data_IF_684627668531
#
_entry.id   IF_684627668531
#
_cell.length_a   1.000
_cell.length_b   1.000
_cell.length_c   1.000
_cell.angle_alpha   90.00
_cell.angle_beta   90.00
_cell.angle_gamma   90.00
#
_symmetry.space_group_name_H-M   'P 1'
#
loop_
_entity.id
_entity.type
_entity.pdbx_description
1 polymer ?
#
# COMPACT_ATOMS: atom_id res chain seq x y z
N UNK A 1 2.37 54.61 -50.00
CA UNK A 1 1.81 53.33 -49.68
C UNK A 1 2.01 52.40 -49.20
N UNK A 2 2.16 51.98 -47.73
CA UNK A 2 1.67 52.76 -46.89
C UNK A 2 2.03 51.24 -45.74
N UNK A 3 2.33 52.29 -44.63
CA UNK A 3 2.59 50.88 -43.11
C UNK A 3 1.81 50.01 -42.99
N UNK A 4 2.35 48.86 -42.54
CA UNK A 4 2.30 48.19 -41.66
C UNK A 4 3.11 46.62 -41.31
N UNK A 5 3.95 46.93 -41.11
CA UNK A 5 5.42 46.51 -40.96
C UNK A 5 6.24 46.73 -39.76
N UNK A 6 5.94 47.42 -38.87
CA UNK A 6 5.74 47.61 -37.26
C UNK A 6 5.00 47.39 -36.52
N UNK A 7 4.89 46.46 -35.93
CA UNK A 7 3.99 46.29 -34.18
C UNK A 7 3.19 44.83 -34.30
N UNK A 8 3.96 43.83 -33.86
CA UNK A 8 3.87 42.77 -33.01
C UNK A 8 5.09 42.40 -32.87
N UNK A 9 6.03 43.05 -31.72
CA UNK A 9 7.09 42.49 -31.03
C UNK A 9 7.02 43.23 -29.66
N UNK A 10 6.11 42.57 -29.01
CA UNK A 10 6.17 43.31 -27.79
C UNK A 10 5.08 42.18 -26.69
N UNK A 11 4.93 41.07 -27.15
CA UNK A 11 3.92 40.06 -25.71
C UNK A 11 4.43 38.89 -26.15
N UNK A 12 5.26 38.08 -25.23
CA UNK A 12 5.33 36.84 -25.41
C UNK A 12 5.41 36.39 -24.01
N UNK A 13 4.28 36.04 -23.44
CA UNK A 13 4.22 35.66 -21.93
C UNK A 13 3.42 34.36 -22.17
N UNK A 14 3.97 33.11 -21.58
CA UNK A 14 3.77 31.63 -21.73
C UNK A 14 3.74 31.25 -22.61
N UNK A 15 3.93 29.47 -22.89
CA UNK A 15 4.25 28.57 -23.75
C UNK A 15 3.31 27.40 -23.72
N UNK A 16 2.11 27.85 -24.38
CA UNK A 16 1.06 26.58 -24.95
C UNK A 16 0.08 26.80 -26.22
N UNK A 17 1.18 27.06 -27.42
CA UNK A 17 0.81 27.15 -28.33
C UNK A 17 1.27 27.08 -29.82
N UNK A 18 2.69 26.42 -29.51
CA UNK A 18 3.83 26.84 -30.53
C UNK A 18 3.35 25.70 -31.55
N UNK A 19 2.70 24.78 -31.08
CA UNK A 19 2.70 23.34 -31.99
C UNK A 19 1.33 23.19 -32.75
N UNK A 20 0.64 24.79 -33.21
CA UNK A 20 -0.68 24.56 -33.87
C UNK A 20 -0.33 25.87 -35.06
N UNK A 21 0.96 26.27 -35.38
CA UNK A 21 1.32 27.73 -36.50
C UNK A 21 2.15 27.39 -37.32
N UNK A 22 2.75 25.81 -37.07
CA UNK A 22 3.90 25.66 -38.19
C UNK A 22 3.37 24.51 -39.51
N UNK A 23 1.91 24.00 -39.35
CA UNK A 23 1.12 23.41 -39.80
C UNK A 23 0.43 23.91 -41.09
N UNK A 24 0.64 25.26 -41.67
CA UNK A 24 -0.27 25.73 -42.66
C UNK A 24 0.38 26.61 -43.57
N UNK A 25 1.88 26.94 -43.04
CA UNK A 25 2.75 27.79 -43.86
C UNK A 25 3.60 26.67 -44.95
N UNK A 26 3.35 25.67 -45.36
CA UNK A 26 3.77 24.57 -46.05
C UNK A 26 3.28 24.26 -47.32
N UNK A 27 1.71 24.63 -47.67
CA UNK A 27 0.62 24.41 -48.76
C UNK A 27 0.34 24.82 -49.80
N UNK A 28 1.17 26.25 -49.80
CA UNK A 28 1.30 26.88 -51.25
C UNK A 28 1.99 26.81 -52.39
N UNK A 29 2.81 25.68 -52.41
CA UNK A 29 3.57 25.77 -53.42
C UNK A 29 3.69 23.87 -53.72
N UNK A 30 2.59 23.10 -54.50
CA UNK A 30 2.88 21.75 -55.11
C UNK A 30 2.16 21.47 -55.82
N UNK A 31 2.21 21.94 -56.99
CA UNK A 31 1.91 21.68 -58.43
C UNK A 31 2.12 20.15 -58.54
N UNK A 32 1.81 19.14 -58.87
CA UNK A 32 1.32 18.08 -60.09
C UNK A 32 0.99 16.81 -59.50
N UNK A 33 0.11 16.36 -60.24
CA UNK A 33 -0.43 15.02 -60.63
C UNK A 33 -0.04 13.98 -59.41
N UNK A 34 -0.98 13.46 -58.56
CA UNK A 34 -1.37 12.60 -57.40
C UNK A 34 -2.87 12.12 -58.20
N UNK A 35 -3.30 11.01 -58.50
CA UNK A 35 -4.97 10.31 -58.60
C UNK A 35 -5.28 10.44 -57.51
N UNK A 36 -7.10 11.07 -57.30
CA UNK A 36 -7.82 11.33 -56.19
C UNK A 36 -8.00 10.00 -55.32
N UNK A 37 -7.79 8.80 -56.13
CA UNK A 37 -7.90 7.40 -54.77
C UNK A 37 -6.52 7.17 -54.70
N UNK A 38 -5.50 7.95 -54.70
CA UNK A 38 -3.79 7.61 -53.75
C UNK A 38 -3.54 8.41 -52.77
N UNK A 39 -4.78 9.83 -53.10
CA UNK A 39 -4.31 10.47 -51.78
C UNK A 39 -5.76 10.27 -50.97
N UNK A 40 -7.25 9.97 -51.23
CA UNK A 40 -7.89 9.34 -50.34
C UNK A 40 -7.60 7.67 -49.54
N UNK A 41 -6.42 6.77 -50.15
CA UNK A 41 -5.93 6.05 -49.46
C UNK A 41 -4.77 5.97 -48.29
N UNK A 42 -3.63 7.59 -48.88
CA UNK A 42 -3.18 7.68 -48.13
C UNK A 42 -3.51 8.61 -46.54
N UNK A 43 -4.27 9.50 -47.16
CA UNK A 43 -5.81 9.69 -46.10
C UNK A 43 -6.24 9.03 -44.98
N UNK A 44 -7.09 7.54 -45.51
CA UNK A 44 -7.49 6.30 -44.83
C UNK A 44 -6.17 5.89 -44.02
N UNK A 45 -5.07 5.33 -44.44
CA UNK A 45 -4.07 5.40 -43.79
C UNK A 45 -3.10 6.20 -42.98
N UNK A 46 -3.02 7.16 -43.49
CA UNK A 46 -2.94 8.48 -41.89
C UNK A 46 -4.09 8.25 -41.04
N UNK A 47 -5.26 8.22 -41.42
CA UNK A 47 -6.53 8.29 -40.31
C UNK A 47 -6.47 6.85 -39.41
N UNK A 48 -5.57 5.53 -40.08
CA UNK A 48 -5.75 4.87 -39.47
C UNK A 48 -4.53 4.75 -38.82
N UNK A 49 -3.11 5.40 -38.92
CA UNK A 49 -2.29 5.61 -38.41
C UNK A 49 -2.62 6.15 -37.22
N UNK A 50 -2.96 7.27 -37.23
CA UNK A 50 -3.51 8.24 -36.28
C UNK A 50 -4.55 7.58 -34.96
N UNK A 51 -5.16 6.87 -35.48
CA UNK A 51 -6.26 5.81 -35.08
C UNK A 51 -5.85 4.68 -33.82
N UNK A 52 -4.10 4.43 -34.49
CA UNK A 52 -3.57 3.22 -33.33
C UNK A 52 -3.21 3.82 -32.17
N UNK A 53 -3.49 5.09 -32.14
CA UNK A 53 -3.00 5.55 -30.62
C UNK A 53 -4.11 5.53 -29.80
N UNK A 54 -4.65 4.36 -29.60
CA UNK A 54 -5.82 4.13 -28.23
C UNK A 54 -4.43 3.96 -27.20
N UNK A 55 -4.84 5.44 -26.84
CA UNK A 55 -4.93 5.61 -25.41
C UNK A 55 -5.71 4.85 -24.90
N UNK A 56 -4.92 3.63 -24.65
CA UNK A 56 -5.03 2.80 -23.46
C UNK A 56 -4.69 3.79 -22.18
N UNK A 57 -5.77 3.82 -21.95
CA UNK A 57 -6.09 4.41 -20.39
C UNK A 57 -5.03 4.05 -19.68
N UNK A 58 -3.84 4.60 -19.16
CA UNK A 58 -2.68 4.19 -18.46
C UNK A 58 -3.27 3.67 -16.39
N UNK A 59 -3.05 2.02 -16.72
CA UNK A 59 -4.40 1.25 -15.61
C UNK A 59 -3.97 0.13 -15.68
N UNK A 60 -3.35 -0.28 -14.31
CA UNK A 60 -2.65 -1.53 -14.03
C UNK A 60 -3.68 -2.78 -14.66
N UNK A 61 -3.07 -3.32 -15.01
CA UNK A 61 -3.91 -4.54 -15.91
C UNK A 61 -4.15 -5.48 -15.13
N UNK A 62 -3.80 -5.82 -13.76
CA UNK A 62 -3.74 -6.95 -12.97
C UNK A 62 -4.63 -6.00 -11.74
N UNK A 63 -4.67 -7.33 -10.71
CA UNK A 63 -5.37 -7.03 -9.53
C UNK A 63 -4.41 -6.24 -8.52
N UNK A 64 -5.46 -5.27 -7.85
CA UNK A 64 -4.37 -4.53 -6.92
C UNK A 64 -4.12 -5.53 -5.72
N UNK A 65 -2.89 -5.43 -5.11
CA UNK A 65 -2.18 -5.86 -4.17
C UNK A 65 -3.10 -6.14 -3.05
N UNK A 66 -3.13 -7.33 -2.58
CA UNK A 66 -3.90 -7.48 -1.15
C UNK A 66 -3.26 -8.87 -0.58
N UNK A 67 -3.29 -9.09 1.19
CA UNK A 67 -2.95 -9.89 1.76
C UNK A 67 -1.86 -9.46 2.73
N UNK A 68 -0.93 -10.26 2.76
CA UNK A 68 0.17 -10.55 3.68
C UNK A 68 1.38 -10.10 2.71
N UNK A 69 1.89 -9.32 2.97
CA UNK A 69 3.41 -8.60 2.28
C UNK A 69 4.58 -8.58 3.31
N UNK A 70 5.63 -8.92 3.10
CA UNK A 70 6.85 -8.11 4.07
C UNK A 70 7.23 -6.81 3.96
N UNK A 71 7.11 -6.42 5.38
CA UNK A 71 7.64 -5.70 5.36
C UNK A 71 9.76 -5.83 5.42
N UNK A 72 10.29 -6.61 4.68
CA UNK A 72 11.53 -6.90 4.68
C UNK A 72 12.58 -6.10 5.14
N UNK A 73 14.25 -6.60 5.39
CA UNK A 73 14.90 -5.35 5.26
C UNK A 73 15.23 -5.29 4.01
N UNK A 74 16.03 -3.60 4.17
CA UNK A 74 16.02 -2.95 2.80
C UNK A 74 17.11 -3.62 1.98
N UNK A 75 17.41 -3.54 0.89
CA UNK A 75 18.10 -3.67 -0.19
C UNK A 75 19.00 -2.95 -0.26
N UNK A 76 20.64 -3.77 0.29
CA UNK A 76 21.65 -2.88 0.12
C UNK A 76 22.84 -3.58 -0.57
N UNK A 77 22.50 -4.70 -0.97
CA UNK A 77 23.88 -5.25 -1.49
C UNK A 77 24.36 -6.30 -0.93
N UNK A 78 24.12 -6.38 0.87
CA UNK A 78 24.14 -7.79 1.86
C UNK A 78 23.08 -8.25 1.95
N UNK A 79 23.43 -9.56 1.66
CA UNK A 79 22.75 -10.99 2.21
C UNK A 79 21.82 -11.25 1.04
N UNK A 80 20.58 -11.11 1.59
CA UNK A 80 19.09 -11.59 0.52
C UNK A 80 18.06 -10.23 0.00
N UNK A 81 18.96 -9.13 0.41
CA UNK A 81 17.87 -7.64 0.51
C UNK A 81 17.08 -7.75 1.39
N UNK A 82 15.68 -6.96 0.52
CA UNK A 82 14.37 -7.55 0.84
C UNK A 82 14.02 -9.10 0.10
N UNK A 83 14.12 -9.62 -0.71
CA UNK A 83 13.51 -10.74 -0.92
C UNK A 83 14.35 -11.67 -0.30
N UNK A 84 14.11 -11.78 1.09
CA UNK A 84 14.79 -13.26 2.17
C UNK A 84 14.07 -14.28 1.36
N UNK A 85 14.51 -15.54 1.45
CA UNK A 85 14.26 -16.81 0.94
C UNK A 85 13.16 -17.33 1.94
N UNK A 86 13.16 -17.32 2.91
CA UNK A 86 12.88 -17.80 4.42
C UNK A 86 11.42 -17.71 4.16
N UNK A 87 11.30 -16.04 4.12
CA UNK A 87 9.90 -15.50 3.83
C UNK A 87 9.40 -15.50 2.90
N UNK A 88 9.77 -15.58 1.12
CA UNK A 88 9.72 -15.69 0.11
C UNK A 88 9.04 -17.33 -0.36
N UNK A 89 9.67 -18.26 0.25
CA UNK A 89 8.85 -19.51 0.40
C UNK A 89 7.55 -20.03 1.21
N UNK A 90 6.65 -18.95 2.13
CA UNK A 90 5.78 -19.35 3.03
C UNK A 90 4.73 -18.79 1.80
N UNK A 91 3.49 -19.79 1.75
CA UNK A 91 2.70 -19.68 0.82
C UNK A 91 1.96 -18.83 1.12
N UNK A 92 1.60 -18.59 2.31
CA UNK A 92 0.77 -17.10 2.47
C UNK A 92 0.99 -15.80 2.60
N UNK A 93 2.27 -15.71 2.16
CA UNK A 93 3.06 -14.20 1.64
C UNK A 93 3.07 -13.78 0.45
N UNK A 94 2.05 -12.79 -0.04
CA UNK A 94 1.46 -12.63 -1.50
C UNK A 94 3.10 -11.91 -1.92
N UNK A 95 3.45 -11.15 -1.36
CA UNK A 95 4.47 -9.98 -1.93
C UNK A 95 5.20 -9.41 -0.71
N UNK A 96 5.84 -8.84 -1.36
CA UNK A 96 7.76 -8.29 -0.65
C UNK A 96 7.59 -6.45 -0.62
N UNK A 97 7.31 -5.80 0.52
CA UNK A 97 7.65 -4.51 0.03
C UNK A 97 9.66 -4.29 -0.29
N UNK A 98 10.25 -4.24 -1.18
CA UNK A 98 11.51 -3.77 -1.46
C UNK A 98 11.80 -2.45 -1.44
N UNK A 99 12.33 -1.97 -0.72
CA UNK A 99 13.15 -0.62 -0.30
C UNK A 99 14.45 -0.48 -0.68
N UNK A 100 14.72 0.14 -1.57
CA UNK A 100 16.43 0.58 -1.92
C UNK A 100 16.82 2.02 -1.79
N UNK A 101 17.61 2.69 -1.46
CA UNK A 101 17.66 3.72 -1.35
C UNK A 101 18.57 4.73 -2.83
N UNK A 102 18.18 5.94 -3.22
CA UNK A 102 18.23 6.72 -4.03
C UNK A 102 20.00 6.97 -4.22
N UNK A 103 20.39 7.21 -3.24
CA UNK A 103 22.15 6.65 -3.72
C UNK A 103 22.47 5.56 -3.97
N UNK A 104 22.12 4.27 -3.96
CA UNK A 104 22.17 3.12 -4.05
C UNK A 104 22.27 2.71 -6.15
N UNK A 105 20.93 3.67 -5.98
CA UNK A 105 20.49 3.49 -7.77
C UNK A 105 20.71 4.41 -8.60
N UNK A 106 21.15 6.02 -7.98
CA UNK A 106 22.01 6.73 -8.99
C UNK A 106 23.42 7.23 -7.63
N UNK A 107 24.37 6.53 -7.85
CA UNK A 107 25.78 6.87 -7.07
C UNK A 107 26.42 8.14 -7.65
N UNK A 108 26.41 8.74 -8.83
CA UNK A 108 26.59 9.59 -9.26
C UNK A 108 25.54 10.52 -10.19
N UNK A 109 25.59 11.76 -10.46
CA UNK A 109 24.90 12.69 -10.90
C UNK A 109 24.20 12.13 -12.65
N UNK A 110 22.85 11.06 -12.93
CA UNK A 110 22.84 10.82 -14.08
C UNK A 110 23.21 9.69 -14.80
N UNK A 111 24.04 8.80 -13.23
CA UNK A 111 24.65 7.20 -13.60
C UNK A 111 23.74 6.48 -12.80
N UNK A 112 22.34 6.15 -13.49
CA UNK A 112 22.11 5.00 -12.77
C UNK A 112 22.31 3.61 -12.68
N UNK A 113 22.46 2.91 -11.45
CA UNK A 113 22.80 1.39 -11.07
C UNK A 113 21.57 0.92 -10.17
N UNK A 114 20.80 -0.15 -12.15
CA UNK A 114 19.51 -0.64 -11.18
C UNK A 114 19.43 -1.81 -10.71
N UNK A 115 21.01 -2.66 -11.23
CA UNK A 115 21.47 -4.04 -10.63
C UNK A 115 21.06 -4.74 -9.38
N UNK A 116 20.61 -4.16 -8.29
CA UNK A 116 20.04 -4.70 -7.13
C UNK A 116 18.60 -4.80 -7.17
N UNK A 117 18.27 -3.73 -7.70
CA UNK A 117 16.55 -3.84 -7.46
C UNK A 117 16.36 -4.71 -8.78
N UNK A 118 16.81 -5.13 -9.98
CA UNK A 118 16.59 -6.24 -10.74
C UNK A 118 17.06 -7.24 -10.03
N UNK A 119 18.05 -7.62 -9.66
CA UNK A 119 18.11 -8.79 -8.26
C UNK A 119 17.35 -8.78 -7.63
N UNK A 120 16.75 -7.91 -6.77
CA UNK A 120 15.06 -8.26 -6.25
C UNK A 120 13.79 -8.51 -7.27
N UNK A 121 13.45 -8.24 -7.85
CA UNK A 121 12.82 -8.39 -8.91
C UNK A 121 12.78 -9.85 -9.23
N UNK A 122 13.73 -10.13 -10.01
CA UNK A 122 14.44 -11.54 -10.14
C UNK A 122 14.19 -12.62 -8.93
N UNK A 123 14.44 -12.61 -8.23
CA UNK A 123 14.14 -13.05 -6.79
C UNK A 123 13.09 -13.58 -6.71
N UNK A 124 12.12 -11.89 -6.51
CA UNK A 124 10.31 -12.33 -6.24
C UNK A 124 9.92 -13.13 -7.53
N UNK A 125 10.40 -13.17 -8.87
CA UNK A 125 9.69 -13.83 -9.65
C UNK A 125 10.39 -15.19 -9.93
N UNK A 126 11.06 -15.94 -8.96
CA UNK A 126 11.41 -16.92 -8.83
C UNK A 126 10.55 -17.73 -7.65
N UNK A 127 10.24 -16.84 -6.28
CA UNK A 127 9.27 -17.22 -5.55
C UNK A 127 7.75 -16.98 -5.98
N UNK A 128 7.58 -16.55 -7.21
CA UNK A 128 6.16 -16.29 -7.93
C UNK A 128 5.72 -15.36 -6.19
N UNK A 129 6.36 -14.16 -5.91
CA UNK A 129 5.99 -13.21 -5.09
C UNK A 129 5.96 -11.64 -5.89
N UNK A 130 5.09 -10.81 -5.43
CA UNK A 130 4.85 -9.87 -6.21
C UNK A 130 5.68 -8.74 -4.93
N UNK A 131 5.90 -7.33 -6.07
CA UNK A 131 6.22 -6.32 -5.29
C UNK A 131 5.93 -5.02 -5.13
N UNK A 132 5.89 -4.43 -3.55
CA UNK A 132 5.35 -3.16 -3.20
C UNK A 132 6.90 -2.45 -3.69
N UNK A 133 7.14 -1.47 -4.08
CA UNK A 133 8.70 -0.76 -4.38
C UNK A 133 8.26 0.66 -4.00
N UNK A 134 9.31 0.97 -3.02
CA UNK A 134 9.71 2.10 -2.55
C UNK A 134 11.25 2.49 -2.37
N UNK A 135 10.88 3.65 -3.51
CA UNK A 135 12.63 4.62 -3.46
C UNK A 135 13.09 5.03 -2.24
N UNK A 136 14.05 4.81 -1.13
CA UNK A 136 14.21 5.40 -0.17
C UNK A 136 14.98 6.70 -0.18
N UNK A 137 14.87 7.91 0.29
CA UNK A 137 14.96 9.32 0.14
C UNK A 137 15.39 9.65 1.16
N UNK A 138 15.47 10.90 1.53
CA UNK A 138 16.06 11.73 3.23
C UNK A 138 17.23 11.37 3.49
N UNK A 139 17.66 10.20 4.07
CA UNK A 139 19.06 9.95 4.31
C UNK A 139 19.68 9.22 3.46
N UNK A 140 19.27 8.34 2.45
CA UNK A 140 19.47 7.75 1.52
C UNK A 140 19.51 8.64 0.10
N UNK A 141 19.78 10.16 -0.01
CA UNK A 141 19.96 10.73 -0.77
C UNK A 141 21.62 10.76 -1.29
N UNK A 142 22.06 10.53 -2.32
CA UNK A 142 23.63 10.98 -2.89
C UNK A 142 24.15 12.06 -2.02
N UNK A 143 25.50 11.57 -2.00
CA UNK A 143 26.45 13.18 -1.50
C UNK A 143 26.25 13.71 -2.84
N UNK A 144 26.27 13.31 -4.24
CA UNK A 144 26.56 14.37 -5.09
C UNK A 144 25.46 15.74 -5.27
N UNK A 145 24.33 15.50 -4.17
CA UNK A 145 23.46 15.54 -4.50
C UNK A 145 23.25 17.26 -3.49
N UNK A 146 24.00 16.63 -2.07
CA UNK A 146 24.43 17.36 -1.01
C UNK A 146 25.36 18.47 -1.38
N UNK A 147 26.67 18.05 -2.48
CA UNK A 147 27.40 18.96 -2.74
C UNK A 147 26.74 20.48 -3.93
N UNK A 148 25.68 20.06 -4.00
CA UNK A 148 24.79 21.34 -4.80
C UNK A 148 24.24 21.98 -3.73
N UNK A 149 24.22 22.40 -2.76
CA UNK A 149 24.35 22.89 -1.73
C UNK A 149 23.00 23.36 -1.20
N UNK A 150 21.97 22.11 -1.00
CA UNK A 150 20.59 21.61 -0.87
C UNK A 150 20.34 22.51 0.80
N UNK A 151 19.08 22.75 0.61
CA UNK A 151 19.11 22.69 2.35
C UNK A 151 18.60 21.66 3.14
N UNK A 152 19.65 21.25 4.44
CA UNK A 152 19.64 20.04 5.18
C UNK A 152 19.59 20.11 6.62
N UNK A 153 19.37 19.03 6.88
CA UNK A 153 19.15 19.09 8.80
C UNK A 153 19.97 17.72 8.73
N UNK A 154 20.45 18.02 10.16
CA UNK A 154 20.84 16.62 11.16
C UNK A 154 19.68 16.71 11.82
N UNK A 155 19.10 14.74 12.08
CA UNK A 155 18.35 14.29 12.43
C UNK A 155 18.73 13.12 13.55
N UNK A 156 18.41 13.02 14.99
CA UNK A 156 18.02 12.00 15.62
C UNK A 156 17.32 10.69 14.91
N UNK A 157 17.97 9.44 14.24
CA UNK A 157 17.44 8.39 14.23
C UNK A 157 18.04 7.82 15.40
N UNK A 158 17.10 6.34 16.32
CA UNK A 158 17.17 6.01 17.28
C UNK A 158 18.67 5.21 17.65
N UNK A 159 19.83 5.26 16.93
CA UNK A 159 20.95 5.05 17.30
C UNK A 159 22.26 5.63 16.37
N UNK A 160 21.68 6.56 15.51
CA UNK A 160 22.49 7.85 14.53
C UNK A 160 21.73 8.77 14.31
N UNK A 161 23.08 9.81 14.32
CA UNK A 161 23.31 11.11 13.65
C UNK A 161 23.14 11.27 11.55
N UNK A 162 21.46 11.14 11.32
CA UNK A 162 21.93 11.46 10.04
C UNK A 162 21.47 12.74 9.30
N UNK A 163 22.40 12.90 8.19
CA UNK A 163 21.49 14.24 7.60
C UNK A 163 20.64 13.70 6.59
N UNK A 164 19.14 14.56 6.54
CA UNK A 164 18.44 14.74 5.50
C UNK A 164 18.28 15.81 4.82
N UNK A 165 18.23 15.83 3.54
CA UNK A 165 17.71 17.07 2.64
C UNK A 165 16.25 17.09 3.18
N UNK A 166 15.96 19.05 3.16
CA UNK A 166 15.03 19.96 3.30
C UNK A 166 13.60 19.22 2.12
N UNK A 167 12.33 18.61 2.63
CA UNK A 167 11.93 18.21 1.64
C UNK A 167 11.21 19.04 0.35
N UNK A 168 10.93 20.61 0.53
CA UNK A 168 10.78 21.08 -0.25
C UNK A 168 12.00 21.90 -1.17
N UNK A 169 12.97 21.92 -0.87
CA UNK A 169 14.31 22.12 -1.58
C UNK A 169 14.03 21.93 -2.70
N UNK A 170 14.14 23.10 -3.81
CA UNK A 170 13.65 23.18 -5.03
C UNK A 170 14.87 22.52 -6.15
N UNK A 171 16.44 22.55 -5.45
CA UNK A 171 17.28 21.56 -5.87
C UNK A 171 17.42 20.29 -6.01
N UNK A 172 16.86 19.67 -4.24
CA UNK A 172 16.47 18.24 -4.36
C UNK A 172 15.71 17.96 -5.21
N UNK A 173 14.22 18.35 -5.37
CA UNK A 173 13.37 17.92 -5.51
C UNK A 173 13.41 18.25 -7.24
N UNK A 174 14.11 19.07 -8.25
CA UNK A 174 14.22 18.39 -9.25
C UNK A 174 15.05 17.35 -9.62
N UNK A 175 16.61 17.04 -8.89
CA UNK A 175 16.91 15.83 -9.29
C UNK A 175 15.96 14.68 -9.17
N UNK A 176 15.61 14.65 -7.62
CA UNK A 176 14.71 13.49 -7.25
C UNK A 176 13.70 13.26 -8.20
N UNK A 177 13.10 14.19 -8.67
CA UNK A 177 12.02 14.24 -9.89
C UNK A 177 12.72 13.50 -11.04
N UNK A 178 13.69 13.87 -11.67
CA UNK A 178 14.71 13.10 -13.03
C UNK A 178 14.86 11.77 -12.42
N UNK A 179 15.05 11.50 -11.68
CA UNK A 179 15.59 10.05 -10.90
C UNK A 179 14.29 8.96 -10.77
N UNK A 180 13.03 9.92 -10.62
CA UNK A 180 11.74 9.35 -10.79
C UNK A 180 11.43 8.67 -11.88
N UNK A 181 11.53 10.34 -12.64
CA UNK A 181 11.45 9.56 -14.40
C UNK A 181 12.43 8.41 -14.81
N UNK A 182 14.30 8.44 -14.80
CA UNK A 182 14.74 7.72 -15.02
C UNK A 182 14.47 5.87 -14.38
N UNK A 183 13.91 5.89 -13.54
CA UNK A 183 12.76 4.75 -12.71
C UNK A 183 11.81 4.24 -13.02
N UNK A 184 11.17 5.54 -13.81
CA UNK A 184 9.79 5.01 -14.18
C UNK A 184 10.03 4.48 -16.07
N UNK A 185 11.31 5.07 -16.60
CA UNK A 185 11.20 4.87 -17.91
C UNK A 185 11.79 3.26 -17.86
N UNK A 186 12.84 2.65 -16.67
CA UNK A 186 13.14 1.66 -16.63
C UNK A 186 12.39 0.14 -16.07
N UNK A 187 11.44 1.02 -15.42
CA UNK A 187 10.16 -0.11 -14.97
C UNK A 187 8.85 0.09 -14.60
N UNK A 188 8.57 1.05 -15.35
CA UNK A 188 7.06 1.09 -16.00
C UNK A 188 6.62 0.05 -16.11
N UNK A 189 7.41 -1.15 -16.86
CA UNK A 189 6.80 -2.42 -17.87
C UNK A 189 6.59 -3.61 -16.69
N UNK A 190 7.34 -3.31 -15.89
CA UNK A 190 7.19 -4.71 -14.97
C UNK A 190 5.77 -4.85 -14.20
N UNK A 191 5.91 -6.07 -14.71
CA UNK A 191 4.51 -6.48 -13.79
C UNK A 191 4.39 -7.18 -12.67
N UNK A 192 5.75 -7.71 -11.82
CA UNK A 192 6.12 -8.13 -10.53
C UNK A 192 6.26 -6.85 -9.64
N UNK A 193 6.37 -5.71 -10.10
CA UNK A 193 5.85 -4.70 -8.95
C UNK A 193 4.54 -4.39 -9.52
N UNK A 194 3.59 -4.34 -8.23
CA UNK A 194 2.17 -4.10 -7.95
C UNK A 194 2.04 -2.69 -7.77
N UNK A 195 2.55 -2.26 -6.97
CA UNK A 195 2.49 -1.42 -5.99
C UNK A 195 3.94 -0.70 -6.10
N UNK A 196 3.66 1.29 -5.88
CA UNK A 196 5.38 2.09 -6.23
C UNK A 196 4.56 2.95 -5.20
N UNK A 197 5.68 3.37 -4.21
CA UNK A 197 5.14 4.17 -3.21
C UNK A 197 6.13 5.58 -3.55
N UNK A 198 4.88 6.03 -3.16
CA UNK A 198 5.24 7.82 -3.33
C UNK A 198 6.04 8.67 -2.11
N UNK A 199 7.67 8.82 -2.38
CA UNK A 199 8.17 9.04 -1.34
C UNK A 199 8.85 10.15 -1.26
N UNK A 200 8.87 10.84 -0.30
CA UNK A 200 10.11 12.44 -0.21
C UNK A 200 10.89 11.85 0.61
N UNK A 201 11.46 12.83 0.83
CA UNK A 201 12.66 13.47 2.27
C UNK A 201 12.42 13.52 3.78
N UNK A 202 12.36 12.30 4.30
CA UNK A 202 12.04 12.35 5.46
C UNK A 202 12.90 11.32 6.29
N UNK A 203 12.58 10.98 7.83
CA UNK A 203 13.95 10.61 8.81
C UNK A 203 14.67 9.47 7.82
N UNK A 204 13.50 8.47 7.77
CA UNK A 204 13.54 6.56 7.21
C UNK A 204 13.25 6.88 5.61
N UNK A 205 13.21 8.05 5.04
CA UNK A 205 13.09 7.97 3.87
C UNK A 205 11.90 7.83 2.94
N UNK A 206 10.94 7.47 3.60
CA UNK A 206 9.46 6.99 2.77
C UNK A 206 8.38 7.35 3.73
N UNK A 207 8.13 7.03 4.92
CA UNK A 207 7.18 8.52 5.37
C UNK A 207 6.50 9.95 5.19
N UNK A 208 5.65 10.43 5.28
CA UNK A 208 5.60 11.80 5.47
C UNK A 208 5.54 12.55 6.64
N UNK A 209 6.15 12.00 7.96
CA UNK A 209 6.61 12.53 8.98
C UNK A 209 7.62 13.11 9.01
N UNK A 210 8.04 14.68 9.60
CA UNK A 210 9.05 15.45 9.51
C UNK A 210 9.74 14.71 10.68
N UNK A 211 11.02 14.83 10.86
CA UNK A 211 12.10 15.09 12.14
C UNK A 211 11.49 15.52 13.18
N UNK A 212 10.82 15.19 14.46
CA UNK A 212 10.75 15.88 15.46
C UNK A 212 11.41 16.63 16.19
N UNK A 213 12.47 16.57 16.37
CA UNK A 213 14.03 17.32 16.41
C UNK A 213 14.77 17.30 15.24
N UNK A 214 15.27 18.58 15.03
CA UNK A 214 16.26 18.34 13.83
C UNK A 214 17.07 19.84 13.95
N UNK A 215 18.44 19.99 13.51
CA UNK A 215 19.46 20.66 13.29
C UNK A 215 19.98 21.21 12.26
N UNK A 216 19.86 22.33 11.96
CA UNK A 216 18.90 23.25 12.17
C UNK A 216 17.58 23.28 12.15
N UNK A 217 16.93 23.94 13.05
CA UNK A 217 15.24 23.55 13.20
C UNK A 217 14.43 23.58 11.73
N UNK A 218 13.08 22.21 12.04
CA UNK A 218 12.34 23.24 10.51
C UNK A 218 11.99 24.43 10.22
N UNK A 219 11.83 25.08 11.83
CA UNK A 219 11.50 26.56 11.15
C UNK A 219 12.64 27.28 11.01
N UNK A 220 13.68 27.24 11.34
CA UNK A 220 15.27 27.98 10.98
C UNK A 220 15.25 27.51 9.23
N UNK A 221 15.03 26.35 9.01
CA UNK A 221 14.73 26.05 7.47
C UNK A 221 13.65 26.64 6.67
N UNK A 222 12.81 27.45 7.33
CA UNK A 222 11.68 28.24 7.57
C UNK A 222 10.07 27.22 6.20
N UNK A 223 10.14 26.03 7.11
CA UNK A 223 9.17 25.47 7.13
C UNK A 223 7.90 26.34 7.30
N UNK A 224 6.66 25.63 6.32
CA UNK A 224 5.74 25.84 6.21
C UNK A 224 4.70 24.86 5.72
N UNK A 225 3.58 24.49 6.17
CA UNK A 225 2.44 23.33 5.93
C UNK A 225 2.44 23.66 4.05
N UNK A 226 2.47 24.16 3.74
CA UNK A 226 2.28 24.91 2.32
C UNK A 226 3.85 24.12 1.35
N UNK A 227 4.35 24.59 1.76
CA UNK A 227 6.11 24.27 1.57
C UNK A 227 6.05 22.50 1.22
N UNK A 228 5.83 21.78 2.06
CA UNK A 228 5.74 20.43 2.63
C UNK A 228 4.29 19.80 1.05
N UNK A 229 3.29 20.50 1.58
CA UNK A 229 2.22 19.85 0.68
C UNK A 229 2.73 20.10 -0.90
N UNK A 230 3.21 21.79 -1.47
CA UNK A 230 3.74 21.37 -2.57
C UNK A 230 5.01 21.14 -3.07
N UNK A 231 5.71 20.42 -2.01
CA UNK A 231 6.52 19.28 -2.35
C UNK A 231 6.09 17.64 -2.57
N UNK A 232 5.18 17.28 -1.75
CA UNK A 232 4.42 16.33 -2.31
C UNK A 232 3.63 16.19 -3.70
N UNK A 233 3.11 17.25 -3.99
CA UNK A 233 2.20 17.65 -4.91
C UNK A 233 3.10 17.34 -6.24
N UNK A 234 4.11 17.92 -5.68
CA UNK A 234 5.40 17.74 -6.97
C UNK A 234 5.34 16.69 -7.57
N UNK A 235 6.21 15.65 -6.10
CA UNK A 235 6.80 13.86 -5.91
C UNK A 235 5.11 13.14 -6.31
N UNK A 236 4.18 13.71 -6.00
CA UNK A 236 3.14 12.72 -6.32
C UNK A 236 2.90 12.56 -8.01
N UNK A 237 3.36 13.98 -8.76
CA UNK A 237 2.81 14.55 -10.38
C UNK A 237 3.97 13.59 -11.16
N UNK A 238 5.50 13.41 -10.09
CA UNK A 238 6.53 12.89 -11.31
C UNK A 238 5.98 10.95 -10.81
N UNK A 239 5.94 10.43 -9.97
CA UNK A 239 5.67 9.22 -9.20
C UNK A 239 4.16 8.63 -10.55
N UNK A 240 3.30 9.48 -10.80
CA UNK A 240 2.07 8.94 -11.33
C UNK A 240 2.68 9.49 -12.85
N UNK A 241 3.51 9.93 -13.21
CA UNK A 241 3.99 10.22 -14.50
C UNK A 241 4.92 9.03 -15.16
N UNK A 242 5.53 8.76 -14.29
CA UNK A 242 6.24 7.41 -14.42
C UNK A 242 6.21 6.13 -14.18
N UNK A 243 5.28 6.34 -13.57
CA UNK A 243 4.42 4.82 -13.53
C UNK A 243 2.81 4.63 -13.53
N UNK A 244 2.42 4.77 -14.58
CA UNK A 244 1.06 5.26 -15.41
C UNK A 244 0.66 3.55 -15.02
N UNK A 245 0.92 2.51 -14.80
CA UNK A 245 0.41 1.45 -14.62
C UNK A 245 0.35 0.51 -13.83
N UNK A 246 0.94 1.32 -12.71
CA UNK A 246 1.17 0.91 -11.17
C UNK A 246 -0.07 1.06 -10.38
N UNK A 247 -0.58 0.95 -9.31
CA UNK A 247 -0.90 1.35 -7.90
C UNK A 247 0.10 2.19 -7.37
N UNK A 248 -0.06 3.17 -6.73
CA UNK A 248 0.24 4.22 -6.39
C UNK A 248 -0.47 4.33 -4.84
N UNK A 249 0.58 4.41 -3.69
CA UNK A 249 0.51 4.92 -2.44
C UNK A 249 1.28 5.55 -1.53
N UNK A 250 0.82 6.75 -0.83
CA UNK A 250 2.02 6.86 0.07
C UNK A 250 1.34 7.06 1.34
N UNK A 251 2.36 6.62 2.53
CA UNK A 251 2.35 6.59 4.05
C UNK A 251 1.54 8.21 4.11
N UNK A 252 0.52 7.79 5.46
CA UNK A 252 -0.10 9.21 5.93
C UNK A 252 0.27 9.51 7.34
N UNK A 253 0.88 10.83 7.76
CA UNK A 253 0.28 11.09 9.15
C UNK A 253 0.48 12.75 9.51
N UNK A 254 0.40 12.78 10.59
CA UNK A 254 0.40 14.32 10.85
C UNK A 254 1.67 14.80 11.18
N UNK A 255 2.17 15.60 10.03
CA UNK A 255 3.07 16.47 9.76
C UNK A 255 3.49 17.67 10.82
N UNK A 256 4.39 17.90 11.58
CA UNK A 256 4.87 18.96 12.90
C UNK A 256 3.25 19.17 13.17
N UNK A 257 2.66 18.14 13.96
CA UNK A 257 1.69 18.18 14.59
C UNK A 257 0.15 19.38 13.57
N UNK A 258 0.25 18.85 12.38
CA UNK A 258 -0.40 19.02 11.36
C UNK A 258 -1.70 18.66 10.40
N UNK A 259 -2.50 18.56 10.75
CA UNK A 259 -3.35 17.06 9.47
C UNK A 259 -3.51 17.53 8.02
N UNK A 260 -3.32 18.98 8.04
CA UNK A 260 -3.63 19.91 6.82
C UNK A 260 -2.73 19.55 5.59
N UNK A 261 -1.60 18.87 5.83
CA UNK A 261 -0.34 18.24 4.96
C UNK A 261 -1.26 17.03 4.50
N UNK A 262 -1.31 16.06 5.55
CA UNK A 262 -1.75 14.69 5.33
C UNK A 262 -3.20 14.70 4.47
N UNK A 263 -4.24 15.77 5.00
CA UNK A 263 -5.42 16.02 4.15
C UNK A 263 -5.47 16.54 2.79
N UNK A 264 -4.27 17.61 2.29
CA UNK A 264 -3.99 18.15 1.02
C UNK A 264 -3.62 17.36 0.15
N UNK A 265 -2.66 16.34 0.72
CA UNK A 265 -1.90 15.35 -0.24
C UNK A 265 -2.60 14.38 -0.54
N UNK A 266 -3.60 13.99 0.03
CA UNK A 266 -4.63 12.86 0.02
C UNK A 266 -5.62 13.33 -1.11
N UNK A 267 -5.83 14.67 -0.76
CA UNK A 267 -7.15 14.97 -1.52
C UNK A 267 -6.44 15.24 -3.02
N UNK A 268 -5.26 15.50 -3.40
CA UNK A 268 -4.58 16.17 -4.71
C UNK A 268 -4.37 14.34 -5.38
N UNK A 269 -3.67 13.54 -4.23
CA UNK A 269 -3.55 12.33 -4.69
C UNK A 269 -4.45 11.63 -5.41
N UNK A 270 -5.34 11.43 -4.78
CA UNK A 270 -6.42 10.82 -5.13
C UNK A 270 -7.13 11.23 -6.36
N UNK A 271 -7.33 13.00 -6.37
CA UNK A 271 -8.04 13.75 -7.43
C UNK A 271 -6.91 13.29 -8.87
N UNK A 272 -5.77 13.93 -8.92
CA UNK A 272 -4.69 13.52 -9.78
C UNK A 272 -4.33 12.25 -10.36
N UNK A 273 -4.17 11.03 -9.80
CA UNK A 273 -4.49 9.92 -9.91
C UNK A 273 -5.46 8.85 -10.28
N UNK A 274 -6.21 9.05 -9.71
CA UNK A 274 -7.63 8.49 -9.53
C UNK A 274 -7.59 7.24 -9.13
N UNK A 275 -8.48 6.29 -9.36
CA UNK A 275 -8.54 4.87 -9.08
C UNK A 275 -7.10 3.97 -8.67
N UNK A 276 -6.16 4.17 -9.31
CA UNK A 276 -4.96 3.72 -8.95
C UNK A 276 -4.52 4.18 -7.73
N UNK A 277 -4.54 5.08 -6.91
CA UNK A 277 -4.27 5.60 -5.55
C UNK A 277 -5.08 5.65 -4.24
N UNK A 278 -4.30 4.98 -3.52
CA UNK A 278 -4.90 4.61 -2.23
C UNK A 278 -3.92 4.59 -1.07
N UNK A 279 -4.55 5.13 -0.01
CA UNK A 279 -3.44 5.46 1.18
C UNK A 279 -3.22 4.05 1.79
N UNK A 280 -1.80 4.62 2.77
CA UNK A 280 -0.84 3.51 3.29
C UNK A 280 -1.03 4.44 5.04
N UNK A 281 -1.32 3.70 6.06
CA UNK A 281 -0.94 4.00 7.21
C UNK A 281 0.31 3.06 7.76
N UNK A 282 1.42 3.83 7.92
CA UNK A 282 2.66 3.36 8.74
C UNK A 282 2.64 2.98 10.31
N UNK A 283 2.89 2.56 11.09
CA UNK A 283 3.29 2.49 12.47
C UNK A 283 1.53 1.90 13.38
N UNK A 284 1.11 0.63 12.21
CA UNK A 284 -0.62 0.02 12.45
C UNK A 284 -0.43 -0.93 13.95
N UNK A 285 -1.18 -0.08 14.74
CA UNK A 285 -1.33 -1.35 15.66
C UNK A 285 -2.71 -1.18 15.94
N UNK A 286 -3.30 -1.83 17.58
CA UNK A 286 -4.84 -2.11 17.65
C UNK A 286 -5.31 -0.42 18.15
N UNK A 287 -4.64 0.65 18.21
CA UNK A 287 -4.79 1.88 19.01
C UNK A 287 -4.67 2.58 17.87
N UNK A 288 -4.89 2.51 16.76
CA UNK A 288 -4.62 3.66 15.48
C UNK A 288 -5.29 4.60 16.11
N UNK A 289 -7.17 4.06 16.34
CA UNK A 289 -8.13 4.85 16.37
C UNK A 289 -7.64 6.12 17.54
N UNK A 290 -6.84 6.10 18.55
CA UNK A 290 -6.62 6.85 19.75
C UNK A 290 -5.32 7.41 19.26
N UNK A 291 -4.51 6.76 18.57
CA UNK A 291 -2.84 7.50 18.53
C UNK A 291 -3.01 8.46 17.13
N UNK A 292 -3.14 8.09 16.02
CA UNK A 292 -3.39 8.47 14.97
C UNK A 292 -4.81 8.49 14.01
N UNK A 293 -5.92 9.46 14.53
CA UNK A 293 -7.45 9.67 14.35
C UNK A 293 -7.49 10.07 13.24
N UNK A 294 -6.35 11.15 12.61
CA UNK A 294 -6.82 11.95 11.09
C UNK A 294 -6.81 10.85 10.65
N UNK A 295 -4.88 10.08 10.04
CA UNK A 295 -4.58 8.60 9.63
C UNK A 295 -5.77 7.91 9.84
N UNK A 296 -5.97 7.14 10.89
CA UNK A 296 -6.93 6.27 11.06
C UNK A 296 -8.43 6.92 9.80
N UNK A 297 -9.00 8.09 9.78
CA UNK A 297 -9.88 8.49 9.37
C UNK A 297 -9.87 8.23 7.75
N UNK A 298 -8.63 9.02 7.51
CA UNK A 298 -8.11 8.94 6.28
C UNK A 298 -8.22 7.70 5.32
N UNK A 299 -7.54 6.63 5.98
CA UNK A 299 -7.48 5.54 5.78
C UNK A 299 -8.66 4.64 5.42
N UNK A 300 -9.73 5.02 6.14
CA UNK A 300 -10.99 4.29 6.31
C UNK A 300 -11.82 4.94 5.37
N UNK A 301 -11.93 6.17 4.74
CA UNK A 301 -12.09 6.48 3.68
C UNK A 301 -11.27 6.10 2.42
N UNK A 302 -10.67 5.93 2.62
CA UNK A 302 -9.59 5.62 1.21
C UNK A 302 -10.11 3.63 0.85
N UNK A 303 -10.00 3.32 2.14
CA UNK A 303 -10.40 1.87 1.67
C UNK A 303 -11.68 1.31 1.65
N UNK A 304 -12.29 1.95 1.64
CA UNK A 304 -14.13 2.31 1.23
C UNK A 304 -14.27 2.33 -0.50
N UNK A 305 -13.09 3.13 -1.39
CA UNK A 305 -12.77 2.80 -2.28
C UNK A 305 -11.50 2.43 -3.09
N UNK A 306 -10.29 1.62 -2.36
CA UNK A 306 -9.17 1.27 -2.71
C UNK A 306 -9.38 0.02 -2.18
N UNK A 307 -8.86 -0.88 -2.62
CA UNK A 307 -8.81 -2.59 -1.88
C UNK A 307 -7.25 -2.58 -1.73
N UNK A 308 -6.23 -1.58 -1.77
CA UNK A 308 -4.92 -1.87 -1.63
C UNK A 308 -4.46 -0.60 -0.72
N UNK A 309 -5.57 0.14 0.09
CA UNK A 309 -5.60 0.94 0.92
C UNK A 309 -4.73 -0.35 2.06
N UNK A 310 -3.66 0.33 2.98
CA UNK A 310 -3.05 -0.59 3.05
C UNK A 310 -2.29 -0.36 4.69
N UNK A 311 -1.48 -1.18 5.65
CA UNK A 311 -1.14 -0.86 6.73
C UNK A 311 0.37 -1.54 6.69
N UNK A 312 1.54 -1.15 7.19
CA UNK A 312 2.69 -1.19 7.75
C UNK A 312 2.33 -1.47 9.62
N UNK A 313 2.62 -2.85 9.90
CA UNK A 313 2.64 -2.55 11.28
C UNK A 313 3.64 -2.47 11.98
N UNK A 314 3.62 -1.60 13.03
CA UNK A 314 4.77 -1.23 14.39
C UNK A 314 5.43 -2.02 14.79
N UNK A 315 6.54 -1.93 14.96
CA UNK A 315 7.13 -2.83 16.20
C UNK A 315 7.70 -3.89 15.50
N UNK A 316 7.69 -4.96 16.19
CA UNK A 316 7.40 -6.79 16.18
C UNK A 316 6.82 -6.75 16.87
N UNK A 317 5.60 -7.99 16.74
CA UNK A 317 4.72 -8.35 17.49
C UNK A 317 5.75 -9.52 18.37
N UNK A 318 6.79 -10.17 17.82
CA UNK A 318 7.03 -11.09 18.02
C UNK A 318 7.87 -10.81 19.71
N UNK A 319 8.78 -9.77 19.39
CA UNK A 319 9.47 -9.20 20.27
C UNK A 319 9.02 -8.06 21.05
N UNK A 320 8.10 -7.57 20.54
CA UNK A 320 7.58 -6.14 21.13
C UNK A 320 5.75 -6.41 21.17
N UNK A 321 4.98 -7.21 21.63
CA UNK A 321 3.68 -7.74 21.49
C UNK A 321 2.82 -6.32 22.34
N UNK A 322 3.46 -6.07 23.73
CA UNK A 322 2.78 -5.12 24.48
C UNK A 322 2.77 -3.62 23.39
N UNK A 323 3.57 -3.06 22.05
CA UNK A 323 3.26 -1.98 21.36
C UNK A 323 2.15 -1.88 20.89
N UNK A 324 1.69 -3.13 20.31
CA UNK A 324 0.25 -3.48 20.00
C UNK A 324 -0.54 -2.55 20.87
N UNK A 325 -0.90 -3.10 21.73
CA UNK A 325 -2.08 -3.19 22.52
C UNK A 325 -2.50 -4.39 23.36
N UNK A 326 -3.12 -4.64 23.86
CA UNK A 326 -3.50 -5.43 24.94
C UNK A 326 -4.00 -7.19 24.08
N UNK A 327 -4.80 -6.99 23.10
CA UNK A 327 -4.64 -7.73 21.85
C UNK A 327 -3.61 -8.43 20.78
N UNK A 328 -2.35 -7.79 21.29
CA UNK A 328 -1.74 -7.92 20.33
C UNK A 328 -1.48 -7.52 18.98
N UNK A 329 -0.74 -8.16 18.25
CA UNK A 329 -0.28 -8.27 16.72
C UNK A 329 -1.59 -8.92 15.99
N UNK A 330 -2.39 -9.91 16.80
CA UNK A 330 -3.80 -10.99 16.27
C UNK A 330 -4.51 -9.72 16.22
N UNK A 331 -4.94 -8.75 17.43
CA UNK A 331 -6.05 -8.19 16.88
C UNK A 331 -5.86 -6.21 16.57
N UNK A 332 -4.87 -6.16 15.91
CA UNK A 332 -3.88 -5.20 15.11
C UNK A 332 -4.58 -5.85 13.59
N UNK A 333 -4.10 -6.83 13.26
CA UNK A 333 -4.86 -7.81 12.16
C UNK A 333 -5.83 -7.55 12.23
N UNK A 334 -6.91 -8.35 13.25
CA UNK A 334 -8.19 -8.33 13.03
C UNK A 334 -8.71 -6.97 12.86
N UNK A 335 -8.45 -6.13 13.43
CA UNK A 335 -8.50 -4.41 13.21
C UNK A 335 -8.32 -3.83 11.58
N UNK A 336 -7.72 -4.10 11.28
CA UNK A 336 -6.91 -3.88 9.98
C UNK A 336 -8.49 -4.62 9.08
N UNK A 337 -8.63 -5.41 9.26
CA UNK A 337 -9.56 -6.08 8.13
C UNK A 337 -11.03 -6.24 8.37
N UNK A 338 -10.93 -5.90 10.21
CA UNK A 338 -12.75 -5.16 10.36
C UNK A 338 -12.83 -4.04 9.32
N UNK A 339 -11.72 -3.46 9.20
CA UNK A 339 -11.89 -1.85 8.47
C UNK A 339 -11.45 -2.26 7.39
N UNK A 340 -11.52 -3.30 7.21
CA UNK A 340 -11.29 -3.56 5.02
C UNK A 340 -10.67 -2.92 4.48
N UNK A 341 -9.20 -2.70 5.30
CA UNK A 341 -7.76 -2.36 4.83
C UNK A 341 -7.27 -4.01 4.86
N UNK A 342 -7.01 -4.19 3.36
CA UNK A 342 -7.02 -5.87 2.89
C UNK A 342 -5.29 -5.84 2.37
N UNK A 343 -4.12 -4.66 2.58
CA UNK A 343 -2.78 -5.26 2.53
C UNK A 343 -2.55 -5.00 3.60
N UNK A 344 -1.59 -5.50 4.41
CA UNK A 344 -0.78 -5.57 5.32
C UNK A 344 0.49 -6.41 4.93
N UNK A 345 1.60 -5.22 5.07
CA UNK A 345 2.88 -5.13 5.52
C UNK A 345 3.06 -5.73 7.25
N UNK A 346 4.08 -6.68 7.12
CA UNK A 346 4.54 -7.57 8.03
C UNK A 346 6.08 -7.79 8.03
N UNK A 347 6.07 -7.75 9.40
CA UNK A 347 7.55 -7.66 9.79
C UNK A 347 8.25 -8.98 9.50
N UNK A 348 9.50 -9.52 8.63
CA UNK A 348 9.87 -10.73 8.58
C UNK A 348 10.40 -11.45 9.69
N UNK A 349 10.29 -11.04 10.46
CA UNK A 349 10.44 -12.05 12.40
C UNK A 349 8.67 -12.27 12.63
N UNK A 350 8.11 -11.62 12.29
CA UNK A 350 6.96 -12.11 12.66
C UNK A 350 6.10 -12.99 11.60
N UNK A 351 6.64 -12.68 10.23
CA UNK A 351 6.27 -13.44 9.45
C UNK A 351 7.13 -15.04 9.23
N UNK A 352 7.85 -15.37 10.07
CA UNK A 352 8.94 -16.32 10.64
C UNK A 352 8.62 -17.15 11.55
N UNK A 353 7.60 -16.24 12.74
CA UNK A 353 7.14 -16.76 13.69
C UNK A 353 5.89 -18.04 13.75
N UNK A 354 6.59 -19.09 14.06
CA UNK A 354 5.50 -20.02 13.86
C UNK A 354 4.42 -19.84 14.75
N UNK A 355 4.36 -19.03 15.60
CA UNK A 355 2.64 -19.09 16.72
C UNK A 355 2.18 -17.95 15.43
N UNK A 356 2.34 -17.00 14.75
CA UNK A 356 2.04 -16.71 13.47
C UNK A 356 1.10 -17.14 12.58
N UNK A 357 1.82 -18.22 12.31
CA UNK A 357 1.75 -18.59 11.06
C UNK A 357 -0.02 -19.59 10.10
N UNK A 358 -0.53 -19.69 11.53
CA UNK A 358 -1.85 -19.82 11.59
C UNK A 358 -2.69 -18.55 11.39
N UNK A 359 -2.28 -17.60 11.82
CA UNK A 359 -3.21 -16.01 11.94
C UNK A 359 -3.00 -15.40 10.72
N UNK A 360 -1.57 -15.77 10.15
CA UNK A 360 -1.16 -15.49 8.40
C UNK A 360 -1.74 -15.92 7.51
N UNK A 361 -1.54 -17.12 7.46
CA UNK A 361 -2.06 -18.12 6.58
C UNK A 361 -3.46 -18.05 6.17
N UNK A 362 -4.69 -17.95 7.61
CA UNK A 362 -5.79 -17.93 7.44
C UNK A 362 -6.45 -16.36 7.38
N UNK A 363 -5.68 -15.24 7.67
CA UNK A 363 -6.07 -14.32 6.84
C UNK A 363 -6.43 -13.90 5.65
N UNK A 364 -7.91 -13.14 5.49
CA UNK A 364 -8.46 -13.34 3.84
C UNK A 364 -9.37 -12.06 4.26
N UNK A 365 -9.32 -11.11 3.28
CA UNK A 365 -10.26 -9.64 3.74
C UNK A 365 -11.27 -9.88 2.86
N UNK A 366 -11.98 -10.62 3.61
CA UNK A 366 -13.60 -10.73 3.40
C UNK A 366 -14.91 -9.90 3.43
N UNK A 367 -15.80 -9.65 2.28
CA UNK A 367 -16.12 -8.55 2.51
C UNK A 367 -17.34 -8.57 2.83
N UNK A 368 -18.11 -10.06 3.61
CA UNK A 368 -18.54 -10.10 4.50
C UNK A 368 -18.25 -9.62 5.83
N UNK A 369 -17.02 -9.16 6.16
CA UNK A 369 -16.94 -8.25 7.22
C UNK A 369 -16.82 -9.49 8.65
N UNK A 370 -16.43 -10.77 8.50
CA UNK A 370 -16.57 -12.37 9.24
C UNK A 370 -14.83 -12.87 8.82
N UNK A 371 -14.48 -12.14 9.76
CA UNK A 371 -12.85 -13.26 9.89
C UNK A 371 -13.17 -14.51 10.46
N UNK A 372 -12.10 -15.63 9.32
CA UNK A 372 -11.94 -16.95 10.20
C UNK A 372 -11.32 -16.46 11.41
N UNK A 373 -11.76 -15.92 12.69
CA UNK A 373 -10.60 -15.85 13.78
C UNK A 373 -9.97 -17.21 13.47
N UNK A 374 -8.47 -17.00 13.45
CA UNK A 374 -7.90 -18.15 13.68
C UNK A 374 -8.18 -19.15 14.48
N UNK A 375 -8.74 -20.20 13.58
CA UNK A 375 -9.01 -21.14 13.72
C UNK A 375 -9.02 -21.79 15.29
N UNK A 376 -10.11 -21.64 15.96
CA UNK A 376 -9.92 -22.35 17.53
C UNK A 376 -11.02 -22.85 17.09
N UNK A 377 -10.65 -24.10 17.02
CA UNK A 377 -11.71 -25.07 16.21
C UNK A 377 -12.28 -25.59 17.75
N UNK A 378 -13.79 -25.03 17.16
CA UNK A 378 -15.45 -26.22 17.99
C UNK A 378 -15.06 -27.09 16.75
N UNK A 379 -14.72 -28.61 18.05
CA UNK A 379 -14.87 -29.96 17.10
C UNK A 379 -16.42 -30.20 17.53
N UNK A 380 -17.11 -30.79 17.18
CA UNK A 380 -18.65 -31.51 17.34
C UNK A 380 -18.57 -32.97 16.54
N UNK A 381 -18.60 -33.89 18.20
CA UNK A 381 -18.48 -35.40 17.25
C UNK A 381 -19.18 -35.87 18.33
N UNK A 382 -19.67 -37.36 17.79
CA UNK A 382 -20.12 -37.30 16.65
C UNK A 382 -21.12 -36.44 15.81
N UNK A 383 -21.14 -35.77 14.88
CA UNK A 383 -21.71 -35.32 14.03
C UNK A 383 -21.70 -35.44 12.25
N UNK A 384 -22.28 -36.17 11.78
CA UNK A 384 -23.73 -36.14 12.64
C UNK A 384 -24.33 -37.49 13.88
N UNK A 385 -25.36 -36.97 14.78
CA UNK A 385 -25.44 -37.71 15.98
C UNK A 385 -27.35 -38.22 16.05
N UNK A 386 -27.20 -38.91 17.29
CA UNK A 386 -28.78 -39.19 17.55
C UNK A 386 -29.42 -38.03 18.84
N UNK A 387 -28.69 -36.78 18.92
CA UNK A 387 -29.28 -35.90 19.47
C UNK A 387 -27.73 -36.20 20.80
N UNK A 388 -26.62 -36.84 21.08
CA UNK A 388 -25.92 -36.94 21.76
C UNK A 388 -24.28 -36.22 21.19
N UNK A 389 -23.87 -35.19 21.47
CA UNK A 389 -22.65 -35.01 21.02
C UNK A 389 -21.57 -34.55 22.02
N UNK A 390 -20.36 -34.64 21.63
CA UNK A 390 -19.48 -34.00 22.36
C UNK A 390 -19.02 -32.35 21.74
N UNK A 391 -18.85 -31.46 22.45
CA UNK A 391 -17.80 -30.30 22.33
C UNK A 391 -16.51 -30.56 22.84
N UNK A 392 -15.85 -30.32 21.76
CA UNK A 392 -14.44 -29.84 22.14
C UNK A 392 -13.82 -28.46 21.65
N UNK A 393 -13.17 -27.44 22.30
CA UNK A 393 -12.83 -26.57 22.30
C UNK A 393 -11.12 -25.98 22.43
N UNK A 394 -10.25 -26.18 21.35
CA UNK A 394 -9.21 -26.17 21.75
C UNK A 394 -8.27 -25.45 22.09
N UNK A 395 -9.08 -23.89 22.73
CA UNK A 395 -8.39 -23.01 23.45
C UNK A 395 -9.44 -21.64 23.83
N UNK A 396 -9.82 -21.78 24.99
CA UNK A 396 -11.06 -20.93 26.29
C UNK A 396 -10.43 -20.32 26.90
N UNK A 397 -11.25 -19.02 26.67
CA UNK A 397 -9.99 -17.88 27.57
C UNK A 397 -11.13 -17.72 29.27
N UNK A 398 -12.56 -18.11 29.21
CA UNK A 398 -13.24 -17.78 30.24
C UNK A 398 -13.40 -19.22 31.14
N UNK A 399 -13.89 -19.11 32.54
CA UNK A 399 -13.99 -20.13 33.47
C UNK A 399 -15.57 -20.90 32.78
N UNK A 400 -16.37 -20.23 32.21
CA UNK A 400 -17.84 -20.26 31.92
C UNK A 400 -18.18 -19.84 30.48
N UNK A 401 -18.68 -20.82 29.62
CA UNK A 401 -19.18 -20.73 28.14
C UNK A 401 -20.41 -21.33 28.27
N UNK A 402 -21.43 -20.39 27.76
CA UNK A 402 -22.98 -20.28 27.22
C UNK A 402 -23.34 -21.20 26.24
N UNK A 403 -23.96 -21.83 25.80
CA UNK A 403 -24.52 -22.78 24.86
C UNK A 403 -25.87 -22.88 24.41
N UNK A 404 -25.54 -22.03 23.17
CA UNK A 404 -27.44 -22.27 22.60
C UNK A 404 -27.46 -23.03 21.61
N UNK A 405 -28.42 -23.63 21.63
CA UNK A 405 -28.75 -24.17 19.52
C UNK A 405 -30.12 -24.12 19.75
N UNK A 406 -29.81 -23.87 18.21
CA UNK A 406 -31.39 -23.27 17.09
C UNK A 406 -31.59 -24.17 16.42
N UNK A 407 -32.97 -24.44 16.07
CA UNK A 407 -33.74 -24.96 14.91
C UNK A 407 -33.17 -24.53 13.54
N UNK A 408 -33.83 -25.17 12.58
CA UNK A 408 -33.28 -24.77 11.19
C UNK A 408 -33.61 -23.33 10.82
N UNK A 409 -34.68 -22.82 11.38
CA UNK A 409 -35.57 -21.37 11.32
C UNK A 409 -35.45 -20.95 12.32
N UNK A 410 -34.53 -21.00 13.56
CA UNK A 410 -34.22 -19.77 14.41
C UNK A 410 -34.40 -19.86 15.44
N UNK A 411 -35.41 -20.85 15.92
CA UNK A 411 -36.04 -20.72 17.16
C UNK A 411 -35.42 -21.30 18.42
N UNK A 412 -34.84 -21.07 19.27
CA UNK A 412 -33.66 -21.44 19.89
C UNK A 412 -34.51 -22.63 21.21
N UNK A 413 -33.80 -23.62 20.77
CA UNK A 413 -34.57 -24.90 21.54
C UNK A 413 -33.79 -25.73 22.46
N UNK A 414 -31.98 -25.10 22.71
CA UNK A 414 -30.99 -25.46 23.81
C UNK A 414 -30.73 -23.79 24.26
N UNK A 415 -30.62 -23.90 25.67
CA UNK A 415 -29.64 -22.70 26.27
C UNK A 415 -29.07 -23.06 27.51
N UNK A 416 -27.86 -23.17 27.79
CA UNK A 416 -27.04 -23.30 29.44
C UNK A 416 -26.10 -23.09 29.48
N UNK A 417 -25.37 -23.03 30.65
CA UNK A 417 -24.13 -22.34 31.03
C UNK A 417 -23.37 -23.46 31.73
N UNK A 418 -22.10 -23.91 31.00
CA UNK A 418 -21.24 -24.68 31.27
C UNK A 418 -19.44 -24.58 32.31
N UNK A 419 -19.14 -25.15 32.86
CA UNK A 419 -18.11 -24.81 33.05
C UNK A 419 -17.39 -25.22 31.86
N UNK A 420 -16.18 -24.76 31.54
CA UNK A 420 -15.24 -24.78 30.49
C UNK A 420 -14.43 -26.03 31.09
N UNK A 421 -14.86 -27.07 29.96
CA UNK A 421 -13.74 -28.65 30.46
C UNK A 421 -13.27 -29.01 29.09
N UNK A 422 -12.24 -29.42 28.70
CA UNK A 422 -11.63 -29.87 27.80
C UNK A 422 -12.89 -30.87 26.78
N UNK A 423 -13.36 -31.52 27.20
CA UNK A 423 -14.77 -32.12 26.52
C UNK A 423 -15.95 -32.37 27.29
N UNK A 424 -16.96 -31.51 26.40
CA UNK A 424 -18.46 -31.43 27.35
C UNK A 424 -19.47 -32.06 26.48
N UNK A 425 -19.92 -32.86 27.25
CA UNK A 425 -21.20 -33.58 26.45
C UNK A 425 -22.45 -32.98 26.42
N UNK A 426 -22.80 -32.69 25.61
CA UNK A 426 -24.56 -32.18 25.18
C UNK A 426 -25.29 -33.44 24.74
N UNK A 427 -26.88 -33.76 25.90
CA UNK A 427 -27.35 -34.68 25.63
C UNK A 427 -29.26 -33.38 24.81
N UNK A 428 -29.32 -33.80 23.71
CA UNK A 428 -30.78 -33.20 23.32
C UNK A 428 -31.49 -34.14 22.71
N UNK A 429 -31.40 -35.33 22.63
CA UNK A 429 -32.66 -36.57 22.44
C UNK A 429 -33.43 -36.36 22.64
N UNK A 430 -34.24 -35.12 22.89
CA UNK A 430 -35.53 -35.11 22.34
C UNK A 430 -36.01 -34.39 21.42
N UNK A 431 -35.32 -33.73 20.26
CA UNK A 431 -35.26 -33.30 19.02
C UNK A 431 -35.71 -33.99 18.31
N UNK A 432 -36.60 -33.64 17.44
CA UNK A 432 -36.49 -34.10 16.15
C UNK A 432 -35.01 -34.11 15.24
N UNK A 433 -35.07 -35.40 14.00
CA UNK A 433 -33.96 -35.30 13.12
C UNK A 433 -34.05 -34.18 12.35
N UNK A 434 -33.14 -33.45 11.75
CA UNK A 434 -33.37 -32.20 10.92
C UNK A 434 -32.02 -31.83 11.33
N UNK A 435 -31.64 -30.45 10.66
CA UNK A 435 -30.06 -29.29 11.12
C UNK A 435 -30.83 -28.65 11.88
N UNK A 436 -29.85 -28.27 13.22
CA UNK A 436 -29.29 -27.64 14.30
C UNK A 436 -28.06 -26.29 14.13
N UNK A 437 -28.52 -25.45 14.87
CA UNK A 437 -27.25 -24.87 14.93
C UNK A 437 -26.68 -24.51 16.05
N UNK A 438 -25.57 -24.79 16.62
CA UNK A 438 -24.81 -24.70 17.91
C UNK A 438 -24.23 -23.86 17.52
N UNK A 439 -24.20 -22.53 19.13
CA UNK A 439 -23.51 -21.49 19.23
C UNK A 439 -22.95 -21.72 20.73
N UNK A 440 -21.57 -21.42 20.68
CA UNK A 440 -21.03 -21.68 22.21
C UNK A 440 -20.00 -20.10 21.97
N UNK A 441 -20.47 -19.49 23.31
CA UNK A 441 -20.24 -18.11 23.74
C UNK A 441 -18.86 -18.13 25.19
N UNK A 442 -17.66 -17.73 24.78
CA UNK A 442 -16.78 -17.78 25.81
C UNK A 442 -16.73 -16.05 26.50
N UNK A 443 -17.55 -15.23 26.61
CA UNK A 443 -17.45 -14.17 26.30
C UNK A 443 -16.18 -13.22 25.55
N UNK A 444 -15.21 -13.78 25.27
CA UNK A 444 -14.55 -13.25 24.08
C UNK A 444 -14.63 -13.64 22.71
N UNK A 445 -15.53 -14.87 22.84
CA UNK A 445 -15.48 -15.28 21.21
C UNK A 445 -17.03 -16.26 20.89
N UNK A 446 -17.67 -15.94 20.13
CA UNK A 446 -19.00 -16.36 19.63
C UNK A 446 -18.44 -17.48 18.54
N UNK A 447 -18.77 -19.37 19.12
CA UNK A 447 -18.44 -19.87 17.90
C UNK A 447 -19.78 -20.64 17.55
N UNK A 448 -20.00 -20.51 15.85
CA UNK A 448 -20.94 -21.32 15.35
C UNK A 448 -20.90 -22.62 14.39
N UNK A 449 -21.61 -23.83 14.76
CA UNK A 449 -21.27 -24.66 13.90
C UNK A 449 -22.51 -25.57 13.43
N UNK A 450 -22.83 -26.17 12.68
CA UNK A 450 -23.63 -27.07 12.05
C UNK A 450 -23.98 -28.42 12.55
N UNK A 451 -24.96 -28.46 13.39
CA UNK A 451 -25.36 -29.71 13.89
C UNK A 451 -26.33 -30.98 12.96
N UNK A 452 -26.09 -31.66 12.73
CA UNK A 452 -27.20 -33.04 12.37
C UNK A 452 -27.71 -33.78 13.16
N UNK A 453 -28.67 -33.82 13.11
CA UNK A 453 -29.63 -34.71 14.58
C UNK A 453 -30.36 -35.85 12.91
N UNK A 454 -29.68 -36.90 13.78
CA UNK A 454 -30.52 -38.07 12.68
C UNK A 454 -31.21 -39.15 13.39
#
# INVERSE_FOLDING_TARGET
MDGKLRTIAQKIQEPKSAIFYISIACLSHWKANVSETHMKQRLLTLLLLLSITSQLFAQPNYAPPSGVYCSCGPTTGNGFGSVNPQVAQKDFVQGILVRIGWNLCEPQEDQYDWTLLEGQITAAKQYSKKISLAFVNGKLVPDWVFAKGVASMQVLAPNTLDTIVAPWDSTHLHHWTDFIAAAGQHFQSDTTIRLVYITNASTNGCEMQLPFNSNPSLASLSYSDEKVINSWKTVTTAFKDAFPNHYLSNDFHPVNGSNVVADSVYAFASSSIGTRYGANAWWWTQRNTTVYPAQYTLLKKSAAENPFTGVQFANNGTQDSASFGAGGMPEALAHAIRDKVCYWEIWNQDILNPEFEMLLSSASCLNTGILPLAKKTLEVFPNPNSGKFQIKLDHVVSETIAINVYAGHGELVYNAAHSNKDLLEIDLGKLSEGIYFLEVNDAQVVYRQKLLIR
#
